data_IF_635314912130
#
_entry.id   IF_635314912130
#
_cell.length_a   1.000
_cell.length_b   1.000
_cell.length_c   1.000
_cell.angle_alpha   90.00
_cell.angle_beta   90.00
_cell.angle_gamma   90.00
#
_symmetry.space_group_name_H-M   'P 1'
#
loop_
_entity.id
_entity.type
_entity.pdbx_description
1 polymer ?
#
# COMPACT_ATOMS: atom_id res chain seq x y z
N UNK A 1 7.54 23.57 6.82
CA UNK A 1 6.04 23.97 5.46
C UNK A 1 4.78 23.89 5.80
N UNK A 2 4.19 24.74 5.14
CA UNK A 2 2.72 24.94 5.50
C UNK A 2 2.19 23.96 4.15
N UNK A 3 1.32 23.30 4.54
CA UNK A 3 0.78 22.25 3.42
C UNK A 3 -1.14 23.18 3.67
N UNK A 4 -2.05 22.67 2.45
CA UNK A 4 -3.09 22.63 2.29
C UNK A 4 -3.98 21.72 3.01
N UNK A 5 -3.33 20.04 2.73
CA UNK A 5 -3.75 19.09 3.35
C UNK A 5 -2.13 18.31 3.55
N UNK A 6 -2.23 17.52 4.85
CA UNK A 6 -1.77 16.46 5.36
C UNK A 6 -2.57 15.27 5.39
N UNK A 7 -2.18 14.34 4.75
CA UNK A 7 -2.75 12.94 4.89
C UNK A 7 -1.62 11.82 5.70
N UNK A 8 -2.08 11.46 6.70
CA UNK A 8 -1.69 10.44 7.53
C UNK A 8 -1.53 8.94 6.89
N UNK A 9 -1.15 8.29 6.19
CA UNK A 9 -0.73 6.95 5.69
C UNK A 9 -1.61 6.89 4.43
N UNK A 10 -0.13 6.21 3.60
CA UNK A 10 -0.59 6.24 2.33
C UNK A 10 -1.29 4.89 1.54
N UNK A 11 -1.73 4.45 2.21
CA UNK A 11 -2.83 3.13 1.75
C UNK A 11 -4.26 3.53 1.10
N UNK A 12 -5.11 2.83 0.50
CA UNK A 12 -5.87 3.08 -0.48
C UNK A 12 -6.62 4.20 -0.25
N UNK A 13 -7.46 4.49 0.98
CA UNK A 13 -7.85 5.72 1.52
C UNK A 13 -7.16 7.01 1.06
N UNK A 14 -5.62 6.75 1.69
CA UNK A 14 -4.79 7.89 1.66
C UNK A 14 -4.08 8.17 0.49
N UNK A 15 -3.63 7.33 -0.34
CA UNK A 15 -3.00 7.78 -2.01
C UNK A 15 -4.57 8.69 -2.35
N UNK A 16 -5.32 7.43 -2.48
CA UNK A 16 -6.57 8.57 -3.42
C UNK A 16 -7.34 9.61 -2.69
N UNK A 17 -6.97 10.24 -1.53
CA UNK A 17 -7.59 11.36 -1.21
C UNK A 17 -6.36 12.34 -1.83
N UNK A 18 -5.30 11.86 -1.56
CA UNK A 18 -3.83 13.00 -1.61
C UNK A 18 -4.00 13.03 -3.15
N UNK A 19 -4.09 12.26 -4.29
CA UNK A 19 -3.85 12.52 -5.48
C UNK A 19 -5.11 13.40 -6.23
N UNK A 20 -6.25 13.17 -5.89
CA UNK A 20 -7.41 13.92 -5.84
C UNK A 20 -7.17 15.74 -4.98
N UNK A 21 -7.10 15.49 -4.15
CA UNK A 21 -6.87 17.00 -3.69
C UNK A 21 -5.34 17.76 -4.14
N UNK A 22 -4.69 17.29 -4.50
CA UNK A 22 -3.62 17.96 -5.65
C UNK A 22 -4.35 18.32 -6.41
N UNK A 23 -4.98 17.55 -7.68
CA UNK A 23 -5.39 17.48 -8.41
C UNK A 23 -6.53 18.62 -8.52
N UNK A 24 -7.23 19.13 -7.54
CA UNK A 24 -8.00 20.45 -7.13
C UNK A 24 -6.97 21.33 -6.88
N UNK A 25 -5.94 21.43 -6.67
CA UNK A 25 -4.85 22.72 -6.89
C UNK A 25 -4.42 22.29 -5.46
N UNK A 26 -4.54 21.69 -4.50
CA UNK A 26 -4.50 21.58 -2.93
C UNK A 26 -1.99 21.45 -3.62
N UNK A 27 -2.07 22.05 -2.13
CA UNK A 27 -0.40 21.71 -1.91
C UNK A 27 -0.16 20.54 -0.97
N UNK A 28 -0.17 19.25 -1.22
CA UNK A 28 -0.32 18.47 -0.46
C UNK A 28 0.68 17.47 -0.12
N UNK A 29 0.94 17.08 1.35
CA UNK A 29 2.13 15.87 1.73
C UNK A 29 0.87 14.79 2.27
N UNK A 30 1.81 13.65 2.62
CA UNK A 30 1.80 12.62 2.62
C UNK A 30 2.56 12.03 3.69
N UNK A 31 2.50 11.14 4.85
CA UNK A 31 3.46 10.61 5.87
C UNK A 31 2.89 9.22 5.92
N UNK A 32 4.01 8.57 5.37
CA UNK A 32 3.80 7.34 5.51
C UNK A 32 5.33 6.29 6.25
N UNK A 33 5.17 5.68 6.79
CA UNK A 33 5.94 5.18 7.47
C UNK A 33 6.70 3.76 7.15
N UNK A 34 5.78 3.32 5.87
CA UNK A 34 6.95 1.89 5.31
C UNK A 34 6.69 2.28 4.05
N UNK A 35 5.80 1.20 3.15
CA UNK A 35 5.49 0.91 1.66
C UNK A 35 4.40 2.16 1.39
N UNK A 36 4.76 2.92 0.42
CA UNK A 36 3.68 3.61 -0.18
C UNK A 36 2.27 2.32 -1.00
N UNK A 37 1.44 3.17 -0.67
CA UNK A 37 0.36 1.84 -0.98
C UNK A 37 -0.11 1.16 0.21
N UNK A 38 0.40 1.17 1.03
CA UNK A 38 0.19 0.17 2.39
C UNK A 38 -0.38 -1.01 2.38
N UNK A 39 -1.08 -1.59 3.48
CA UNK A 39 -1.27 -3.26 3.49
C UNK A 39 -1.87 -3.61 2.34
N UNK A 40 -3.34 -2.68 1.49
CA UNK A 40 -3.46 -3.69 0.31
C UNK A 40 -2.60 -3.79 -0.41
N UNK A 41 -1.79 -2.86 -1.02
CA UNK A 41 -0.52 -2.91 -2.17
C UNK A 41 0.47 -3.99 -1.59
N UNK A 42 0.95 -3.94 -0.75
CA UNK A 42 2.01 -4.47 -0.55
C UNK A 42 2.03 -5.94 0.00
N UNK A 43 0.83 -5.83 0.90
CA UNK A 43 1.27 -7.26 2.10
C UNK A 43 -0.07 -7.94 1.59
N UNK A 44 -1.80 -7.05 1.53
CA UNK A 44 -2.57 -7.43 1.72
C UNK A 44 -3.66 -8.12 -0.19
N UNK A 45 -4.66 -7.48 -0.07
CA UNK A 45 -4.94 -7.33 -1.60
C UNK A 45 -4.37 -7.55 -2.57
N UNK A 46 -3.36 -7.00 -3.28
CA UNK A 46 -2.90 -7.27 -4.06
C UNK A 46 -2.31 -8.70 -4.35
N UNK A 47 -1.01 -9.15 -3.27
CA UNK A 47 -0.30 -10.31 -3.55
C UNK A 47 -1.47 -11.27 -3.34
N UNK A 48 -2.36 -11.27 -2.20
CA UNK A 48 -3.62 -12.11 -2.24
C UNK A 48 -3.77 -12.64 -3.94
N UNK A 49 -4.67 -11.81 -4.41
CA UNK A 49 -5.41 -11.70 -6.17
C UNK A 49 -4.07 -12.18 -6.38
N UNK A 50 -2.96 -12.50 -6.69
CA UNK A 50 -1.74 -12.56 -7.49
C UNK A 50 -1.35 -14.15 -7.24
N UNK A 51 -1.64 -14.23 -6.05
CA UNK A 51 -1.73 -16.14 -5.89
C UNK A 51 -3.28 -16.34 -6.06
N UNK A 52 -3.87 -16.08 -5.96
CA UNK A 52 -5.44 -16.39 -6.47
C UNK A 52 -5.50 -17.03 -7.67
N UNK A 53 -4.85 -15.92 -8.30
CA UNK A 53 -4.54 -15.83 -9.69
C UNK A 53 -4.35 -17.38 -10.10
N UNK A 54 -2.43 -17.40 -9.41
CA UNK A 54 -1.76 -18.31 -10.10
C UNK A 54 -2.85 -19.89 -9.59
N UNK A 55 -3.40 -20.09 -8.76
CA UNK A 55 -4.25 -21.20 -8.13
C UNK A 55 -4.93 -21.52 -9.27
N UNK A 56 -6.03 -20.43 -9.52
CA UNK A 56 -7.27 -20.18 -10.26
C UNK A 56 -6.13 -21.00 -11.76
N UNK A 57 -5.18 -20.87 -12.18
CA UNK A 57 -4.40 -21.05 -13.09
C UNK A 57 -4.30 -22.89 -13.45
N UNK A 58 -3.59 -22.83 -12.23
CA UNK A 58 -3.52 -24.60 -11.92
C UNK A 58 -4.95 -25.58 -12.25
N UNK A 59 -5.69 -24.97 -11.16
CA UNK A 59 -7.16 -25.29 -11.61
C UNK A 59 -7.67 -25.65 -13.25
N UNK A 60 -7.29 -24.05 -13.84
CA UNK A 60 -7.98 -24.67 -15.23
C UNK A 60 -7.20 -25.72 -16.19
N UNK A 61 -5.81 -25.53 -15.79
CA UNK A 61 -4.86 -26.88 -16.32
C UNK A 61 -5.47 -27.91 -16.17
N UNK A 62 -5.87 -28.48 -14.76
CA UNK A 62 -6.44 -29.40 -14.53
C UNK A 62 -7.38 -30.42 -15.19
N UNK A 63 -8.56 -28.85 -15.70
CA UNK A 63 -9.87 -29.34 -16.32
C UNK A 63 -10.32 -28.83 -17.69
N UNK A 64 -8.73 -28.72 -18.35
CA UNK A 64 -8.27 -28.08 -19.74
C UNK A 64 -8.94 -29.06 -20.50
N UNK A 65 -9.29 -30.30 -20.58
CA UNK A 65 -9.90 -31.02 -21.18
C UNK A 65 -11.48 -30.88 -21.31
N UNK A 66 -11.99 -29.95 -20.66
CA UNK A 66 -13.58 -29.77 -20.68
C UNK A 66 -13.53 -28.11 -21.38
N UNK A 67 -12.64 -27.94 -21.81
CA UNK A 67 -12.63 -26.73 -22.86
C UNK A 67 -12.24 -27.39 -24.10
N UNK A 68 -11.36 -28.07 -24.45
CA UNK A 68 -11.30 -28.98 -25.64
C UNK A 68 -9.86 -28.95 -25.88
N UNK A 69 -8.85 -28.12 -24.97
CA UNK A 69 -7.42 -27.87 -24.74
C UNK A 69 -6.56 -29.00 -24.12
N UNK A 70 -6.20 -29.74 -24.55
CA UNK A 70 -4.85 -30.59 -24.03
C UNK A 70 -3.74 -30.33 -23.24
N UNK A 71 -3.66 -30.40 -22.23
CA UNK A 71 -2.75 -30.30 -20.95
C UNK A 71 -2.12 -31.66 -20.89
N UNK A 72 -0.83 -31.95 -20.78
CA UNK A 72 -0.63 -33.47 -20.42
C UNK A 72 0.08 -33.67 -18.95
N UNK A 73 0.58 -32.77 -18.76
CA UNK A 73 1.32 -32.12 -17.53
C UNK A 73 1.17 -31.00 -17.14
N UNK A 74 0.83 -30.53 -15.47
CA UNK A 74 0.78 -29.06 -15.13
C UNK A 74 1.63 -29.28 -13.71
N UNK A 75 2.06 -28.54 -12.91
CA UNK A 75 2.69 -28.83 -11.67
C UNK A 75 2.95 -27.08 -11.19
N UNK A 76 2.49 -26.57 -9.82
CA UNK A 76 2.98 -25.36 -9.64
C UNK A 76 4.07 -25.34 -8.78
N UNK A 77 4.71 -24.21 -9.36
CA UNK A 77 6.31 -23.86 -8.92
C UNK A 77 5.64 -22.77 -8.17
N UNK A 78 6.10 -22.98 -6.63
CA UNK A 78 5.85 -22.25 -5.71
C UNK A 78 6.71 -21.11 -5.37
N UNK A 79 7.70 -21.30 -5.80
CA UNK A 79 8.84 -20.05 -5.89
C UNK A 79 8.58 -18.61 -6.54
N UNK A 80 8.43 -19.27 -7.96
CA UNK A 80 8.11 -18.30 -9.07
C UNK A 80 6.68 -18.04 -8.58
N UNK A 81 5.93 -18.23 -8.17
CA UNK A 81 4.39 -18.08 -8.08
C UNK A 81 4.08 -16.92 -6.83
N UNK A 82 5.71 -16.95 -5.43
CA UNK A 82 5.80 -16.14 -4.60
C UNK A 82 6.42 -14.57 -5.29
N UNK A 83 7.25 -15.16 -5.83
CA UNK A 83 8.05 -14.15 -6.68
C UNK A 83 7.46 -13.19 -7.83
N UNK A 84 6.22 -13.89 -8.45
CA UNK A 84 5.41 -13.42 -9.04
C UNK A 84 4.15 -12.35 -8.16
N UNK A 85 3.74 -12.59 -7.41
CA UNK A 85 3.34 -12.08 -6.40
C UNK A 85 3.77 -10.51 -5.26
N UNK A 86 5.46 -11.04 -5.15
CA UNK A 86 6.10 -9.33 -4.66
C UNK A 86 6.02 -9.18 -6.08
N UNK A 87 7.14 -9.52 -7.16
CA UNK A 87 6.85 -8.46 -8.23
C UNK A 87 5.40 -7.44 -8.68
N UNK A 88 4.34 -7.85 -8.67
CA UNK A 88 2.99 -7.50 -8.81
C UNK A 88 3.15 -6.11 -7.58
N UNK A 89 3.35 -6.37 -6.55
CA UNK A 89 3.40 -5.34 -5.85
C UNK A 89 4.11 -4.65 -5.47
N UNK A 90 5.34 -4.47 -5.96
CA UNK A 90 6.37 -3.45 -6.10
C UNK A 90 5.72 -2.81 -6.80
N UNK A 91 5.80 -3.45 -8.51
CA UNK A 91 4.90 -2.53 -9.49
C UNK A 91 3.55 -2.00 -9.21
N UNK A 92 2.95 -2.15 -8.38
CA UNK A 92 1.78 -1.40 -7.83
C UNK A 92 2.45 -0.34 -6.92
N UNK A 93 2.93 -0.40 -5.99
CA UNK A 93 3.99 0.92 -4.74
C UNK A 93 4.63 1.57 -5.76
N UNK A 94 5.74 1.19 -6.74
CA UNK A 94 5.94 1.90 -7.99
C UNK A 94 4.90 2.98 -8.56
N UNK A 95 3.73 2.37 -8.90
CA UNK A 95 2.97 3.34 -9.79
C UNK A 95 2.03 4.41 -8.75
N UNK A 96 2.30 4.00 -7.22
CA UNK A 96 1.79 5.09 -6.60
C UNK A 96 3.14 6.02 -6.48
N UNK A 97 4.40 5.85 -6.16
CA UNK A 97 5.34 6.89 -6.45
C UNK A 97 5.27 7.96 -7.51
N UNK A 98 4.79 6.85 -8.63
CA UNK A 98 5.07 7.97 -9.88
C UNK A 98 3.84 8.49 -9.88
N UNK A 99 2.73 8.45 -9.68
CA UNK A 99 1.77 9.24 -9.73
C UNK A 99 1.86 10.11 -8.52
N UNK A 100 2.50 10.11 -7.11
CA UNK A 100 2.85 11.34 -6.41
C UNK A 100 3.49 11.95 -6.96
N UNK A 101 4.62 11.36 -7.15
CA UNK A 101 5.51 12.65 -8.36
C UNK A 101 5.08 13.29 -9.26
N UNK A 102 4.25 12.88 -9.99
CA UNK A 102 3.17 13.57 -11.23
C UNK A 102 2.80 14.44 -10.65
N UNK A 103 1.91 14.51 -9.47
CA UNK A 103 1.07 15.15 -8.86
C UNK A 103 1.52 16.32 -8.33
N UNK A 104 3.02 15.85 -7.76
CA UNK A 104 3.80 16.89 -7.19
C UNK A 104 3.30 16.93 -5.42
N UNK A 105 3.00 15.61 -5.13
CA UNK A 105 3.04 15.23 -3.40
C UNK A 105 3.96 15.21 -2.90
N UNK A 106 4.45 15.83 -1.38
CA UNK A 106 5.40 15.61 -0.68
C UNK A 106 5.10 14.15 -0.04
N UNK A 107 6.33 13.18 -0.32
CA UNK A 107 6.06 12.45 0.92
C UNK A 107 6.99 12.56 1.91
N UNK A 108 6.55 12.19 2.96
CA UNK A 108 7.40 12.64 4.59
C UNK A 108 7.43 11.35 5.07
N UNK A 109 9.00 10.69 4.70
CA UNK A 109 8.91 9.25 5.66
C UNK A 109 9.08 9.44 7.34
N UNK A 110 8.37 8.40 7.95
CA UNK A 110 7.98 8.48 9.35
C UNK A 110 6.38 8.10 9.96
N UNK A 111 6.54 8.34 11.10
CA UNK A 111 5.75 7.85 12.29
C UNK A 111 4.83 9.40 12.64
N UNK A 112 3.50 9.44 11.67
CA UNK A 112 3.30 10.49 11.88
C UNK A 112 2.28 10.44 13.41
N UNK A 113 2.37 11.52 14.16
CA UNK A 113 1.31 11.71 15.23
C UNK A 113 0.63 12.85 15.26
N UNK A 114 -0.61 12.87 15.44
CA UNK A 114 -1.44 13.84 15.63
C UNK A 114 -1.18 14.31 16.79
N UNK A 115 -1.21 15.83 16.93
CA UNK A 115 -0.58 16.72 18.65
C UNK A 115 -1.94 17.69 18.90
N UNK A 116 -1.90 18.02 19.91
CA UNK A 116 -3.16 18.72 20.37
C UNK A 116 -3.16 19.78 20.09
N UNK A 117 -2.53 20.68 19.55
CA UNK A 117 -2.51 21.84 18.82
C UNK A 117 -3.04 21.63 17.06
N UNK A 118 -3.23 20.09 16.74
CA UNK A 118 -3.97 20.10 15.38
C UNK A 118 -2.34 20.12 14.53
N UNK A 119 -1.35 19.85 14.71
CA UNK A 119 -0.19 19.39 14.09
C UNK A 119 -0.08 17.87 13.44
N UNK A 120 1.12 17.64 13.00
CA UNK A 120 1.29 16.52 12.59
C UNK A 120 2.71 16.27 13.01
N UNK A 121 3.36 15.99 14.15
CA UNK A 121 4.80 15.34 14.68
C UNK A 121 5.22 14.21 13.42
N UNK A 122 6.39 14.51 13.09
CA UNK A 122 7.04 13.06 12.41
C UNK A 122 8.21 12.63 13.26
N UNK A 123 8.07 10.99 13.44
CA UNK A 123 9.63 10.35 14.25
C UNK A 123 9.72 9.63 12.56
N UNK A 124 11.19 9.93 12.32
CA UNK A 124 11.69 8.89 11.28
C UNK A 124 12.54 7.69 11.70
N UNK A 125 13.20 7.48 10.89
CA UNK A 125 13.56 5.76 11.05
C UNK A 125 15.04 6.40 12.02
N UNK A 126 15.33 7.26 12.11
CA UNK A 126 16.91 7.34 13.00
C UNK A 126 16.23 8.45 14.41
N UNK A 127 14.84 8.35 14.50
CA UNK A 127 14.37 8.90 15.92
C UNK A 127 14.03 10.31 15.84
N UNK A 128 14.81 11.50 14.72
CA UNK A 128 14.37 12.63 14.90
C UNK A 128 13.31 13.02 14.48
N UNK A 129 12.48 14.12 15.37
CA UNK A 129 11.31 14.40 15.38
C UNK A 129 11.36 15.95 14.35
N UNK A 130 10.41 16.20 13.27
CA UNK A 130 9.78 17.20 12.67
C UNK A 130 8.05 17.49 12.91
N UNK A 131 7.62 18.90 12.62
CA UNK A 131 6.24 18.99 12.93
C UNK A 131 6.14 19.75 11.65
N UNK A 132 5.01 19.38 11.17
CA UNK A 132 4.61 20.00 9.81
C UNK A 132 3.11 20.30 10.31
N UNK A 133 2.50 21.69 9.44
CA UNK A 133 1.39 22.24 9.39
C UNK A 133 0.57 21.85 8.36
N UNK A 134 -0.91 22.07 8.65
CA UNK A 134 -1.60 21.96 7.37
C UNK A 134 -3.22 22.83 7.51
N UNK A 135 -3.68 23.27 6.81
CA UNK A 135 -5.21 23.69 6.71
C UNK A 135 -6.02 22.60 7.26
N UNK A 136 -5.80 21.32 6.65
CA UNK A 136 -6.50 20.28 6.69
C UNK A 136 -5.67 18.92 7.06
N UNK A 137 -6.02 17.86 8.05
CA UNK A 137 -5.63 16.90 8.34
C UNK A 137 -6.39 15.79 7.99
N UNK A 138 -5.83 14.56 7.43
CA UNK A 138 -6.81 13.49 6.76
C UNK A 138 -5.86 11.96 7.73
N UNK A 139 -6.40 11.56 8.47
CA UNK A 139 -6.40 10.16 9.26
C UNK A 139 -6.47 8.91 8.22
N UNK A 140 -5.35 8.53 7.65
CA UNK A 140 -5.70 7.39 6.87
C UNK A 140 -4.83 5.94 7.19
N UNK A 141 -4.60 5.59 8.46
CA UNK A 141 -3.55 5.17 9.08
C UNK A 141 -3.62 3.26 8.81
N UNK A 142 -4.75 2.92 8.80
CA UNK A 142 -5.24 1.74 7.95
C UNK A 142 -5.53 1.04 9.33
N UNK A 143 -5.16 -0.45 9.63
CA UNK A 143 -5.47 -1.29 10.59
C UNK A 143 -4.25 -2.14 10.95
N UNK A 144 -4.42 -2.49 11.56
CA UNK A 144 -3.30 -3.98 12.15
C UNK A 144 -4.46 -5.50 12.77
N UNK A 145 -3.75 -6.70 12.04
CA UNK A 145 -4.33 -7.69 13.17
C UNK A 145 -4.25 -7.65 14.29
N UNK A 146 -6.00 -8.21 14.96
CA UNK A 146 -5.95 -8.39 16.08
C UNK A 146 -4.88 -9.59 16.36
N UNK A 147 -4.23 -9.09 17.74
CA UNK A 147 -3.08 -10.31 18.34
C UNK A 147 -4.26 -11.16 19.50
N UNK A 148 -4.58 -12.31 19.91
CA UNK A 148 -5.48 -12.90 20.44
C UNK A 148 -4.44 -13.35 21.62
N UNK A 149 -4.31 -13.55 22.54
CA UNK A 149 -3.29 -13.87 23.72
C UNK A 149 -2.90 -14.97 23.98
N UNK A 150 -3.29 -16.20 23.18
CA UNK A 150 -2.53 -17.33 23.31
C UNK A 150 -2.86 -18.06 21.84
N UNK A 151 -2.75 -17.06 20.57
CA UNK A 151 -2.23 -17.61 19.60
C UNK A 151 -1.81 -16.63 18.84
N UNK A 152 -0.33 -16.89 18.81
CA UNK A 152 0.89 -16.20 18.22
C UNK A 152 0.29 -16.12 16.47
N UNK A 153 0.83 -14.85 16.03
CA UNK A 153 1.33 -14.66 14.96
C UNK A 153 2.23 -14.66 14.12
N UNK A 154 2.35 -15.44 13.27
CA UNK A 154 3.97 -15.90 12.47
C UNK A 154 4.23 -14.87 11.50
#
# INVERSE_FOLDING_TARGET
MKYDLIVVGSGPGGYVAAIRASQLGMNVAVIERAELGGICLNWGCIPTKSLLKSAQVLEYAGHAADYGVKIEHAEPDFDAIIARSRGVADKMSKGIQYLFKKNNITVIEGHGKLTADKKVEVTDAAGEKTVHEAQHIVLATGARSRQLPNIPQD
#
